data_IF_806087381579
#
_entry.id   IF_806087381579
#
_cell.length_a   1.000
_cell.length_b   1.000
_cell.length_c   1.000
_cell.angle_alpha   90.00
_cell.angle_beta   90.00
_cell.angle_gamma   90.00
#
_symmetry.space_group_name_H-M   'P 1'
#
loop_
_entity.id
_entity.type
_entity.pdbx_description
1 polymer ?
#
# COMPACT_ATOMS: atom_id res chain seq x y z
N UNK A 1 15.13 14.32 62.11
CA UNK A 1 16.10 14.99 61.00
C UNK A 1 16.27 13.99 60.11
N UNK A 2 17.20 12.83 60.68
CA UNK A 2 18.18 11.81 59.90
C UNK A 2 17.52 10.71 59.24
N UNK A 3 16.23 10.41 59.69
CA UNK A 3 14.85 9.66 59.14
C UNK A 3 14.53 10.14 57.85
N UNK A 4 13.97 10.61 57.92
CA UNK A 4 13.51 11.47 56.79
C UNK A 4 14.12 12.03 55.85
N UNK A 5 15.29 12.56 55.65
CA UNK A 5 16.80 12.43 54.46
C UNK A 5 16.36 10.99 54.39
N UNK A 6 17.13 9.63 54.93
CA UNK A 6 16.86 8.53 54.36
C UNK A 6 15.55 8.87 53.25
N UNK A 7 14.71 8.61 53.68
CA UNK A 7 13.18 8.05 53.42
C UNK A 7 13.23 9.07 51.63
N UNK A 8 13.26 10.23 51.46
CA UNK A 8 13.71 11.48 50.64
C UNK A 8 14.82 10.83 49.53
N UNK A 9 15.85 10.26 49.65
CA UNK A 9 16.44 10.02 49.10
C UNK A 9 16.22 8.21 48.49
N UNK A 10 15.38 7.59 49.08
CA UNK A 10 15.28 6.09 48.66
C UNK A 10 13.81 6.62 47.79
N UNK A 11 12.64 7.77 48.11
CA UNK A 11 11.76 8.14 47.07
C UNK A 11 12.66 8.70 45.79
N UNK A 12 13.57 8.97 46.13
CA UNK A 12 14.60 9.89 44.68
C UNK A 12 15.09 8.81 43.69
N UNK A 13 15.81 7.47 44.35
CA UNK A 13 16.46 6.03 43.44
C UNK A 13 15.15 5.58 43.21
N UNK A 14 14.27 5.02 43.80
CA UNK A 14 12.43 4.78 43.09
C UNK A 14 12.20 5.77 41.78
N UNK A 15 11.89 6.90 41.95
CA UNK A 15 11.83 7.36 41.10
C UNK A 15 12.96 7.50 39.86
N UNK A 16 13.82 7.68 39.93
CA UNK A 16 15.20 7.33 38.45
C UNK A 16 14.77 6.13 38.26
N UNK A 17 14.68 5.19 39.30
CA UNK A 17 14.15 3.33 38.77
C UNK A 17 13.57 3.10 37.66
N UNK A 18 11.97 4.13 37.63
CA UNK A 18 10.69 4.11 36.94
C UNK A 18 10.92 4.74 35.50
N UNK A 19 11.87 5.79 35.79
CA UNK A 19 12.24 6.52 34.34
C UNK A 19 13.34 5.89 33.06
N UNK A 20 13.79 4.43 33.88
CA UNK A 20 14.76 3.98 32.88
C UNK A 20 14.23 2.75 32.32
N UNK A 21 12.83 2.92 31.81
CA UNK A 21 12.30 1.72 30.98
C UNK A 21 13.25 1.99 29.45
N UNK A 22 13.95 1.44 28.63
CA UNK A 22 14.39 1.88 27.90
C UNK A 22 12.98 1.33 27.08
N UNK A 23 12.67 2.88 26.26
CA UNK A 23 11.25 2.65 25.03
C UNK A 23 12.49 1.68 23.93
N UNK A 24 11.71 0.19 23.77
CA UNK A 24 12.46 -0.70 23.00
C UNK A 24 11.82 0.12 21.56
N UNK A 25 13.40 0.73 20.75
CA UNK A 25 12.78 1.14 19.39
C UNK A 25 12.66 -0.39 18.33
N UNK A 26 11.43 0.04 18.37
CA UNK A 26 10.70 -1.57 17.22
C UNK A 26 11.09 -0.65 15.82
N UNK A 27 11.65 -1.54 15.69
CA UNK A 27 12.44 -1.34 14.03
C UNK A 27 10.99 -2.06 13.15
N UNK A 28 10.84 -0.79 12.18
CA UNK A 28 9.55 -1.21 11.35
C UNK A 28 9.33 -1.19 10.15
N UNK A 29 9.46 -2.05 8.98
CA UNK A 29 9.44 -2.10 7.43
C UNK A 29 8.14 -2.43 7.09
N UNK A 30 7.66 -1.87 5.72
CA UNK A 30 6.79 -2.24 4.70
C UNK A 30 7.35 -3.62 4.00
N UNK A 31 6.32 -4.48 3.95
CA UNK A 31 6.37 -5.55 2.72
C UNK A 31 4.53 -6.03 2.18
N UNK A 32 4.87 -6.12 1.21
CA UNK A 32 3.35 -6.07 0.52
C UNK A 32 2.44 -4.86 0.93
N UNK A 33 2.93 -3.52 1.21
CA UNK A 33 2.05 -2.42 1.09
C UNK A 33 1.45 -3.00 2.62
N UNK A 34 1.62 -3.52 3.86
CA UNK A 34 1.67 -4.10 4.89
C UNK A 34 2.63 -3.34 5.95
N UNK A 35 2.19 -2.40 6.93
CA UNK A 35 4.06 -2.55 8.05
C UNK A 35 3.84 -3.40 9.17
N UNK A 36 5.40 -4.11 9.03
CA UNK A 36 5.92 -4.96 9.96
C UNK A 36 7.10 -4.53 10.74
N UNK A 37 6.94 -4.82 11.94
CA UNK A 37 7.49 -4.99 12.68
C UNK A 37 9.09 -5.90 12.61
N UNK A 38 9.98 -5.74 12.41
CA UNK A 38 11.55 -6.63 11.83
C UNK A 38 11.84 -7.10 12.63
N UNK A 39 11.60 -6.88 13.79
CA UNK A 39 11.94 -8.28 15.18
C UNK A 39 11.43 -9.46 14.68
N UNK A 40 10.13 -8.86 15.11
CA UNK A 40 8.86 -10.08 15.38
C UNK A 40 8.29 -11.04 13.81
N UNK A 41 8.65 -9.97 12.72
CA UNK A 41 7.93 -10.24 11.75
C UNK A 41 6.26 -9.79 11.49
N UNK A 42 5.90 -9.48 13.03
CA UNK A 42 4.57 -9.61 12.57
C UNK A 42 3.95 -8.48 11.83
N UNK A 43 2.70 -8.69 11.65
CA UNK A 43 1.95 -7.27 10.85
C UNK A 43 1.70 -6.32 11.84
N UNK A 44 2.22 -5.05 12.09
CA UNK A 44 1.52 -3.86 12.75
C UNK A 44 -0.11 -4.06 12.52
N UNK A 45 -1.12 -3.77 13.51
CA UNK A 45 -2.13 -3.17 13.14
C UNK A 45 -2.42 -1.33 13.40
N UNK A 46 -3.41 -1.24 12.87
CA UNK A 46 -3.85 0.47 12.60
C UNK A 46 -3.69 1.07 14.15
N UNK A 47 -3.75 0.42 15.15
CA UNK A 47 -3.62 1.00 16.23
C UNK A 47 -2.80 1.16 17.03
N UNK A 48 -1.75 -0.13 16.83
CA UNK A 48 -0.34 -0.11 17.23
C UNK A 48 0.65 1.04 16.54
N UNK A 49 0.50 0.97 15.18
CA UNK A 49 0.89 2.35 14.52
C UNK A 49 0.66 3.85 14.87
N UNK A 50 -0.88 3.59 15.38
CA UNK A 50 -1.18 4.79 15.81
C UNK A 50 -0.32 5.38 17.05
N UNK A 51 0.19 4.38 17.96
CA UNK A 51 1.00 4.41 19.26
C UNK A 51 2.36 4.59 18.67
N UNK A 52 2.82 3.96 17.70
CA UNK A 52 4.54 4.14 17.56
C UNK A 52 5.08 5.32 16.87
N UNK A 53 4.41 5.33 15.73
CA UNK A 53 4.65 6.86 14.95
C UNK A 53 4.20 7.77 15.29
N UNK A 54 4.97 8.84 15.58
CA UNK A 54 4.33 10.53 15.46
C UNK A 54 3.44 10.92 14.71
N UNK A 55 2.80 11.77 14.82
CA UNK A 55 1.86 12.80 14.17
C UNK A 55 1.72 12.31 12.89
N UNK A 56 2.84 12.89 12.25
CA UNK A 56 2.83 13.32 11.17
C UNK A 56 3.50 12.36 10.51
N UNK A 57 4.34 11.25 10.67
CA UNK A 57 4.37 9.84 9.92
C UNK A 57 2.63 9.41 9.94
N UNK A 58 2.39 9.11 10.95
CA UNK A 58 0.71 8.33 11.34
C UNK A 58 -0.02 9.21 10.49
N UNK A 59 -0.08 10.29 10.14
CA UNK A 59 -0.57 11.32 9.32
C UNK A 59 -0.81 10.76 7.39
N UNK A 60 0.89 10.57 7.41
CA UNK A 60 0.88 10.09 6.24
C UNK A 60 1.09 8.69 5.79
N UNK A 61 1.06 7.49 6.98
CA UNK A 61 0.50 6.40 6.43
C UNK A 61 -0.77 6.47 6.58
N UNK A 62 -1.77 7.10 6.82
CA UNK A 62 -3.38 6.98 6.68
C UNK A 62 -3.55 7.72 5.20
N UNK A 63 -3.14 8.88 4.90
CA UNK A 63 -3.43 9.19 3.84
C UNK A 63 -2.82 8.11 2.39
N UNK A 64 -1.75 7.54 2.58
CA UNK A 64 -1.40 6.16 1.79
C UNK A 64 -2.51 5.18 1.86
N UNK A 65 -2.88 4.15 3.30
CA UNK A 65 -3.73 3.74 3.08
C UNK A 65 -4.99 4.12 2.92
N UNK A 66 -5.79 5.07 2.95
CA UNK A 66 -6.64 5.57 2.08
C UNK A 66 -6.86 5.49 0.59
N UNK A 67 -5.87 6.08 -0.27
CA UNK A 67 -5.83 6.22 -1.71
C UNK A 67 -5.31 4.39 -1.89
N UNK A 68 -4.74 3.71 -1.22
CA UNK A 68 -4.82 1.86 -1.38
C UNK A 68 -6.40 1.45 -1.45
N UNK A 69 -7.19 2.09 -0.63
CA UNK A 69 -8.33 1.79 -0.76
C UNK A 69 -9.53 1.83 -2.05
N UNK A 70 -9.22 3.35 -1.97
CA UNK A 70 -9.86 4.29 -3.17
C UNK A 70 -9.45 3.48 -4.55
N UNK A 71 -8.09 3.02 -4.61
CA UNK A 71 -7.47 2.51 -6.30
C UNK A 71 -8.23 0.94 -6.07
N UNK A 72 -8.70 0.58 -5.07
CA UNK A 72 -9.62 -1.09 -5.15
C UNK A 72 -10.53 -0.62 -6.42
N UNK A 73 -11.38 -0.25 -6.07
CA UNK A 73 -12.67 -0.33 -7.23
C UNK A 73 -12.91 0.36 -8.63
N UNK A 74 -11.65 1.10 -8.78
CA UNK A 74 -11.02 1.18 -10.42
C UNK A 74 -10.30 0.06 -10.65
N UNK A 75 -9.22 -0.72 -9.61
CA UNK A 75 -8.46 -2.00 -10.09
C UNK A 75 -9.98 -3.28 -10.72
N UNK A 76 -10.73 -3.39 -10.05
CA UNK A 76 -12.48 -4.37 -10.47
C UNK A 76 -12.80 -3.36 -11.53
N UNK A 77 -13.18 -2.68 -11.54
CA UNK A 77 -13.45 -1.80 -12.96
C UNK A 77 -12.95 -2.09 -14.22
N UNK A 78 -11.74 -1.43 -13.96
CA UNK A 78 -10.50 -2.18 -15.24
C UNK A 78 -10.80 -3.66 -15.60
N UNK A 79 -10.70 -4.41 -14.92
CA UNK A 79 -10.49 -5.63 -14.84
C UNK A 79 -11.79 -5.97 -15.46
N UNK A 80 -12.68 -5.85 -15.01
CA UNK A 80 -14.23 -6.11 -15.64
C UNK A 80 -14.56 -5.53 -17.02
N UNK A 81 -14.00 -4.45 -17.31
CA UNK A 81 -14.07 -3.90 -18.83
C UNK A 81 -13.22 -5.01 -19.73
N UNK A 82 -11.96 -4.80 -19.23
CA UNK A 82 -10.91 -5.85 -19.86
C UNK A 82 -11.33 -7.13 -20.27
N UNK A 83 -11.89 -7.36 -19.28
CA UNK A 83 -13.00 -8.57 -19.34
C UNK A 83 -14.26 -8.63 -20.52
N UNK A 84 -14.99 -8.11 -20.37
CA UNK A 84 -16.07 -7.90 -21.75
C UNK A 84 -15.63 -7.15 -22.67
N UNK A 85 -14.33 -6.85 -22.94
CA UNK A 85 -13.81 -6.55 -24.04
C UNK A 85 -13.46 -7.93 -24.72
N UNK A 86 -12.48 -8.40 -24.23
CA UNK A 86 -11.99 -9.65 -24.57
C UNK A 86 -13.07 -10.74 -25.21
N UNK A 87 -14.10 -11.24 -24.21
CA UNK A 87 -15.37 -11.51 -24.51
C UNK A 87 -16.27 -10.91 -26.18
N UNK A 88 -16.40 -9.75 -25.68
CA UNK A 88 -16.96 -9.05 -26.99
C UNK A 88 -16.25 -9.52 -28.81
N UNK A 89 -15.21 -9.02 -28.31
CA UNK A 89 -14.32 -9.80 -29.96
C UNK A 89 -13.91 -11.22 -29.67
N UNK A 90 -13.96 -11.97 -29.10
CA UNK A 90 -14.21 -13.40 -29.32
C UNK A 90 -15.56 -13.71 -30.04
N UNK A 91 -16.70 -13.26 -28.98
CA UNK A 91 -17.78 -13.65 -29.90
C UNK A 91 -18.15 -12.73 -31.26
N UNK A 92 -17.61 -11.74 -31.65
CA UNK A 92 -17.33 -11.17 -32.79
C UNK A 92 -16.87 -11.90 -34.11
N UNK A 93 -15.48 -12.41 -33.53
CA UNK A 93 -14.60 -13.49 -34.28
C UNK A 93 -15.59 -14.87 -34.79
N UNK A 94 -16.20 -15.61 -33.45
CA UNK A 94 -17.02 -16.57 -34.09
C UNK A 94 -18.28 -16.08 -35.00
N UNK A 95 -18.62 -15.22 -34.89
CA UNK A 95 -19.99 -14.76 -35.88
C UNK A 95 -19.44 -14.71 -36.97
N UNK A 96 -18.49 -13.97 -37.00
CA UNK A 96 -17.68 -13.69 -38.62
C UNK A 96 -17.02 -15.22 -39.33
N UNK A 97 -16.47 -15.58 -38.09
CA UNK A 97 -15.78 -17.24 -38.78
C UNK A 97 -17.07 -18.65 -39.58
N UNK A 98 -18.38 -18.60 -38.79
CA UNK A 98 -19.62 -18.99 -39.24
C UNK A 98 -20.21 -18.57 -40.33
N UNK A 99 -19.86 -17.17 -40.38
CA UNK A 99 -20.91 -16.48 -41.65
C UNK A 99 -19.93 -17.05 -42.74
N UNK A 100 -18.42 -16.63 -42.59
CA UNK A 100 -17.72 -16.96 -43.76
C UNK A 100 -17.53 -18.84 -44.21
N UNK A 101 -17.48 -19.45 -43.37
CA UNK A 101 -17.85 -21.11 -43.31
C UNK A 101 -19.06 -21.90 -43.63
N UNK A 102 -19.82 -20.94 -43.71
CA UNK A 102 -21.27 -21.35 -43.91
C UNK A 102 -21.47 -20.69 -45.83
N UNK A 103 -20.85 -19.33 -45.41
CA UNK A 103 -21.27 -19.36 -47.37
C UNK A 103 -20.12 -19.75 -48.69
N UNK A 104 -18.99 -21.04 -48.15
CA UNK A 104 -18.00 -21.46 -48.66
C UNK A 104 -18.85 -22.71 -49.66
N UNK A 105 -19.99 -22.90 -49.00
CA UNK A 105 -20.36 -24.10 -49.49
C UNK A 105 -21.80 -23.52 -50.22
N UNK A 106 -22.04 -22.55 -50.48
CA UNK A 106 -23.14 -22.13 -51.16
C UNK A 106 -22.78 -21.30 -52.11
N UNK A 107 -22.78 -21.48 -54.00
CA UNK A 107 -22.18 -21.21 -54.86
C UNK A 107 -23.03 -20.12 -55.71
N UNK A 108 -23.59 -19.36 -54.94
CA UNK A 108 -24.78 -17.84 -55.05
C UNK A 108 -23.96 -16.67 -54.58
N UNK A 109 -23.76 -16.25 -56.26
CA UNK A 109 -22.86 -14.83 -56.07
C UNK A 109 -23.27 -13.58 -55.34
N UNK A 110 -24.24 -13.57 -54.77
CA UNK A 110 -24.98 -12.48 -53.35
C UNK A 110 -23.89 -13.13 -52.00
N UNK A 111 -23.30 -12.32 -51.90
CA UNK A 111 -22.25 -12.40 -50.30
C UNK A 111 -22.95 -11.07 -49.67
N UNK A 112 -24.36 -12.01 -48.88
CA UNK A 112 -23.87 -10.86 -47.88
C UNK A 112 -24.60 -11.71 -46.48
N UNK A 113 -23.68 -11.47 -45.75
CA UNK A 113 -23.67 -12.12 -44.38
C UNK A 113 -24.67 -11.24 -43.36
N UNK A 114 -25.78 -11.34 -43.26
CA UNK A 114 -26.85 -11.42 -42.47
C UNK A 114 -26.67 -10.39 -41.11
N UNK A 115 -25.54 -11.05 -40.81
CA UNK A 115 -25.09 -10.98 -39.43
C UNK A 115 -23.82 -9.76 -39.07
N UNK A 116 -23.91 -9.24 -40.15
CA UNK A 116 -22.83 -8.47 -40.06
C UNK A 116 -22.94 -7.14 -39.47
N UNK A 117 -23.84 -6.34 -39.17
CA UNK A 117 -24.54 -5.49 -38.33
C UNK A 117 -24.30 -6.36 -36.90
N UNK A 118 -24.32 -7.25 -36.55
CA UNK A 118 -24.33 -7.98 -35.29
C UNK A 118 -22.92 -8.40 -35.00
N UNK A 119 -22.01 -8.54 -35.76
CA UNK A 119 -20.30 -8.17 -35.86
C UNK A 119 -20.28 -6.98 -35.73
N UNK A 120 -20.76 -6.27 -36.25
CA UNK A 120 -20.40 -4.51 -35.90
C UNK A 120 -20.04 -3.79 -34.64
N UNK A 121 -21.60 -4.36 -34.35
CA UNK A 121 -22.10 -3.80 -33.11
C UNK A 121 -20.84 -4.70 -32.27
N UNK A 122 -21.04 -5.79 -31.82
CA UNK A 122 -19.97 -6.57 -30.99
C UNK A 122 -18.40 -5.79 -30.80
N UNK A 123 -17.70 -5.47 -32.05
CA UNK A 123 -16.68 -4.88 -31.93
C UNK A 123 -16.45 -3.69 -31.56
N UNK A 124 -17.47 -2.44 -32.01
CA UNK A 124 -17.35 -1.15 -31.36
C UNK A 124 -17.89 -1.24 -29.70
N UNK A 125 -18.52 -2.04 -29.02
CA UNK A 125 -18.63 -2.49 -27.82
C UNK A 125 -17.74 -3.00 -27.22
N UNK A 126 -16.68 -3.84 -27.74
CA UNK A 126 -15.23 -4.08 -27.37
C UNK A 126 -14.70 -3.29 -27.36
N UNK A 127 -14.63 -2.37 -28.54
CA UNK A 127 -13.60 -1.03 -28.35
C UNK A 127 -14.00 -0.02 -27.48
N UNK A 128 -15.18 0.39 -26.66
CA UNK A 128 -15.98 1.00 -25.53
C UNK A 128 -15.25 0.87 -25.14
N UNK A 129 -15.50 -0.64 -24.41
CA UNK A 129 -14.80 -1.63 -23.49
C UNK A 129 -13.37 -1.03 -23.23
N UNK A 130 -12.68 -1.14 -24.24
CA UNK A 130 -11.10 -1.73 -23.81
C UNK A 130 -10.56 -0.15 -23.29
N UNK A 131 -11.22 0.89 -24.13
CA UNK A 131 -11.24 2.24 -23.90
C UNK A 131 -11.53 2.45 -22.26
N UNK A 132 -12.46 2.60 -22.23
CA UNK A 132 -13.09 2.18 -20.40
C UNK A 132 -11.93 1.43 -19.64
N UNK A 133 -11.41 0.02 -20.03
CA UNK A 133 -10.20 -0.23 -19.28
C UNK A 133 -8.97 0.68 -18.97
N UNK A 134 -8.66 1.62 -20.41
CA UNK A 134 -7.11 2.37 -19.71
C UNK A 134 -7.68 3.24 -18.73
N UNK A 135 -9.07 3.83 -18.73
CA UNK A 135 -9.25 5.29 -18.58
C UNK A 135 -9.37 4.96 -16.78
N UNK A 136 -9.84 3.45 -16.56
CA UNK A 136 -10.14 2.89 -15.06
C UNK A 136 -8.45 2.62 -14.53
N UNK A 137 -7.59 1.99 -15.52
CA UNK A 137 -6.25 1.74 -14.98
C UNK A 137 -5.33 2.87 -14.65
N UNK A 138 -5.42 3.73 -15.40
CA UNK A 138 -4.57 5.58 -14.78
C UNK A 138 -4.96 5.42 -13.43
N UNK A 139 -6.09 6.43 -13.09
CA UNK A 139 -6.57 6.51 -11.71
C UNK A 139 -5.39 5.26 -10.86
N UNK A 140 -5.97 4.06 -10.92
CA UNK A 140 -5.65 2.75 -10.20
C UNK A 140 -4.45 3.05 -9.93
N UNK A 141 -3.64 3.16 -10.98
CA UNK A 141 -1.89 3.04 -10.84
C UNK A 141 -1.90 4.24 -10.27
N UNK A 142 -1.57 5.44 -10.37
CA UNK A 142 -1.27 6.69 -10.05
C UNK A 142 -1.76 6.60 -8.56
N UNK A 143 -3.12 5.90 -7.94
CA UNK A 143 -3.39 6.17 -6.25
C UNK A 143 -2.42 5.05 -6.03
N UNK A 144 -2.16 3.73 -6.86
CA UNK A 144 -1.30 2.63 -5.74
C UNK A 144 -0.05 3.34 -5.83
N UNK A 145 0.85 4.10 -6.78
CA UNK A 145 1.93 4.72 -6.91
C UNK A 145 2.06 5.67 -5.41
N UNK A 146 1.16 6.65 -5.25
CA UNK A 146 1.00 7.57 -4.17
C UNK A 146 0.84 6.17 -2.87
N UNK A 147 0.06 5.70 -3.20
CA UNK A 147 -0.19 5.00 -1.75
C UNK A 147 0.95 4.38 -1.03
N UNK A 148 1.67 3.85 -2.18
CA UNK A 148 2.76 3.02 -2.00
C UNK A 148 3.88 4.13 -1.55
N UNK A 149 4.03 5.36 -2.23
CA UNK A 149 5.17 6.28 -1.77
C UNK A 149 5.01 6.68 -0.08
N UNK A 150 3.60 7.14 -0.16
CA UNK A 150 3.11 7.58 1.16
C UNK A 150 3.85 6.64 2.24
N UNK A 151 2.88 5.26 2.47
CA UNK A 151 3.50 4.14 3.62
C UNK A 151 5.22 4.36 3.38
N UNK A 152 5.83 3.89 2.21
CA UNK A 152 7.34 4.25 2.74
C UNK A 152 8.11 5.54 3.43
N UNK A 153 6.91 6.61 2.91
CA UNK A 153 7.84 8.23 3.66
C UNK A 153 7.44 7.72 5.33
N UNK A 154 6.29 7.42 5.87
CA UNK A 154 5.56 7.38 6.97
C UNK A 154 6.88 6.34 7.59
N UNK A 155 7.45 5.08 7.12
CA UNK A 155 8.39 3.99 7.89
C UNK A 155 9.42 4.40 7.91
N UNK A 156 10.01 5.33 6.52
CA UNK A 156 11.46 5.85 6.71
C UNK A 156 11.86 7.36 7.64
N UNK A 157 10.57 7.93 7.69
CA UNK A 157 10.13 8.88 9.01
C UNK A 157 10.41 8.69 10.13
N UNK A 158 9.56 7.66 10.51
CA UNK A 158 9.46 6.66 11.94
C UNK A 158 10.96 6.46 12.28
N UNK A 159 11.69 5.59 11.26
CA UNK A 159 13.29 5.09 11.62
C UNK A 159 14.20 6.17 11.20
N UNK A 160 13.52 7.38 10.36
CA UNK A 160 14.83 8.05 10.62
C UNK A 160 14.83 8.80 12.08
N UNK A 161 13.94 9.41 12.68
CA UNK A 161 13.79 9.75 13.71
C UNK A 161 13.68 8.88 15.04
N UNK A 162 13.34 7.54 14.67
CA UNK A 162 13.85 6.57 16.31
C UNK A 162 15.68 5.93 15.64
N UNK A 163 15.84 6.82 14.58
CA UNK A 163 17.89 6.58 14.94
C UNK A 163 18.76 6.92 16.40
N UNK A 164 18.65 6.61 17.25
CA UNK A 164 19.47 6.56 17.97
C UNK A 164 20.41 7.60 18.31
N UNK A 165 19.44 9.18 19.14
CA UNK A 165 19.78 8.56 20.60
C UNK A 165 20.23 8.32 21.80
N UNK A 166 21.36 7.36 21.32
CA UNK A 166 21.99 6.54 22.59
C UNK A 166 22.52 7.72 23.74
N UNK A 167 21.96 7.79 25.02
CA UNK A 167 22.36 8.41 25.72
C UNK A 167 23.67 7.16 26.64
N UNK A 168 24.69 7.40 26.31
CA UNK A 168 25.51 6.33 27.18
C UNK A 168 26.05 6.84 28.43
N UNK A 169 26.28 6.31 29.82
CA UNK A 169 26.72 6.57 30.72
C UNK A 169 27.80 6.12 30.70
N UNK A 170 29.12 6.55 30.83
CA UNK A 170 30.49 5.97 30.87
C UNK A 170 31.33 6.57 31.36
N UNK A 171 33.09 5.83 31.90
CA UNK A 171 34.16 6.69 31.63
C UNK A 171 34.61 6.96 31.01
N UNK A 172 34.87 8.78 30.86
CA UNK A 172 35.87 9.47 29.54
C UNK A 172 36.78 9.78 30.07
N UNK A 173 38.16 10.31 29.55
CA UNK A 173 39.25 10.00 30.01
C UNK A 173 39.09 11.95 31.18
N UNK A 174 38.29 12.02 30.91
CA UNK A 174 37.93 13.09 32.10
C UNK A 174 36.96 12.85 33.65
N UNK A 175 36.86 11.69 33.06
CA UNK A 175 36.08 11.51 35.10
C UNK A 175 34.88 10.71 33.92
N UNK A 176 33.16 10.52 35.05
CA UNK A 176 31.92 9.94 34.56
C UNK A 176 31.58 10.95 33.78
N UNK A 177 30.68 10.61 32.42
CA UNK A 177 30.44 11.64 32.04
C UNK A 177 28.76 10.98 31.37
N UNK A 178 28.42 12.06 30.00
CA UNK A 178 26.93 11.18 29.66
C UNK A 178 27.62 11.52 27.98
N UNK A 179 27.48 10.58 27.18
CA UNK A 179 27.67 10.71 25.96
C UNK A 179 26.27 10.67 25.08
N UNK A 180 26.19 11.87 24.05
CA UNK A 180 25.15 11.77 23.16
C UNK A 180 26.13 11.48 21.87
N UNK A 181 25.38 9.62 21.45
CA UNK A 181 25.51 9.41 20.12
C UNK A 181 24.88 9.69 19.29
N UNK A 182 24.41 10.10 18.37
CA UNK A 182 23.65 10.42 17.23
C UNK A 182 23.65 9.90 16.06
#
# INVERSE_FOLDING_TARGET
MKKSITLLTLLFIAMLSFAQTPSETIKIKKKHGKIINVDTNEKLSAAELKQILDEESYGTYIKGRNQRIVSYPFWASSAACAASSITLFTFADIIQNDCINNHVHDNNDDFYCDNTAGTIAFWLMGGVMAVGTIIDAIPAIVLTICSNTNINNAVDGYNKNTTDVTLGFGATNNGIGLTLKF
#
